data_IF_228269862567
#
_entry.id   IF_228269862567
#
_cell.length_a   1.000
_cell.length_b   1.000
_cell.length_c   1.000
_cell.angle_alpha   90.00
_cell.angle_beta   90.00
_cell.angle_gamma   90.00
#
_symmetry.space_group_name_H-M   'P 1'
#
loop_
_entity.id
_entity.type
_entity.pdbx_description
1 polymer ?
#
# COMPACT_ATOMS: atom_id res chain seq x y z
N UNK A 1 -37.09 30.87 -10.41
CA UNK A 1 -35.85 31.06 -11.14
C UNK A 1 -34.96 30.63 -9.86
N UNK A 2 -33.90 29.05 -9.54
CA UNK A 2 -32.63 28.85 -8.87
C UNK A 2 -32.01 28.23 -10.00
N UNK A 3 -30.55 28.72 -9.85
CA UNK A 3 -29.37 28.59 -10.86
C UNK A 3 -29.13 27.63 -9.75
N UNK A 4 -28.74 26.42 -10.11
CA UNK A 4 -27.42 25.17 -9.30
C UNK A 4 -26.40 25.75 -10.09
N UNK A 5 -25.56 26.36 -9.30
CA UNK A 5 -23.99 26.11 -9.95
C UNK A 5 -23.71 24.86 -10.30
N UNK A 6 -23.28 24.81 -11.75
CA UNK A 6 -22.57 23.21 -11.91
C UNK A 6 -21.26 23.42 -11.91
N UNK A 7 -20.53 22.69 -10.53
CA UNK A 7 -19.26 23.23 -10.16
C UNK A 7 -18.68 21.69 -11.16
N UNK A 8 -17.93 22.05 -12.29
CA UNK A 8 -17.31 21.25 -13.12
C UNK A 8 -15.95 21.07 -12.13
N UNK A 9 -15.82 19.87 -11.52
CA UNK A 9 -14.54 19.32 -11.17
C UNK A 9 -13.26 19.12 -12.49
N UNK A 10 -12.52 19.70 -12.46
CA UNK A 10 -11.24 19.30 -13.05
C UNK A 10 -10.99 18.44 -12.84
N UNK A 11 -10.97 17.35 -13.42
CA UNK A 11 -10.16 15.82 -13.05
C UNK A 11 -9.05 15.65 -13.67
N UNK A 12 -7.55 16.34 -12.81
CA UNK A 12 -6.57 16.10 -12.92
C UNK A 12 -6.17 15.11 -13.10
N UNK A 13 -5.50 14.16 -14.12
CA UNK A 13 -4.86 13.16 -14.34
C UNK A 13 -3.61 13.30 -14.01
N UNK A 14 -2.95 12.34 -13.37
CA UNK A 14 -1.79 11.48 -12.66
C UNK A 14 -1.07 10.98 -14.19
N UNK A 15 -0.13 11.86 -14.46
CA UNK A 15 1.16 10.76 -15.32
C UNK A 15 1.92 9.87 -14.35
N UNK A 16 1.88 8.55 -15.07
CA UNK A 16 3.09 7.75 -14.16
C UNK A 16 4.29 8.10 -14.85
N UNK A 17 5.56 8.09 -14.12
CA UNK A 17 6.72 8.08 -14.61
C UNK A 17 7.33 6.64 -15.43
N UNK A 18 8.20 8.01 -16.42
CA UNK A 18 8.38 7.35 -17.56
C UNK A 18 9.89 6.31 -17.05
N UNK A 19 10.09 5.23 -18.09
CA UNK A 19 11.17 4.52 -17.51
C UNK A 19 12.67 5.09 -17.40
N UNK A 20 12.88 6.15 -18.39
CA UNK A 20 14.57 7.08 -17.93
C UNK A 20 13.83 7.80 -16.05
N UNK A 21 13.16 7.88 -15.80
CA UNK A 21 12.44 8.47 -14.70
C UNK A 21 12.77 7.69 -13.55
N UNK A 22 12.32 6.61 -14.28
CA UNK A 22 12.73 5.47 -12.81
C UNK A 22 14.31 4.96 -12.55
N UNK A 23 15.15 5.66 -13.67
CA UNK A 23 16.66 5.04 -13.24
C UNK A 23 17.48 5.83 -12.36
N UNK A 24 16.70 6.71 -12.08
CA UNK A 24 17.20 7.18 -10.53
C UNK A 24 16.69 7.55 -9.45
N UNK A 25 16.22 5.73 -9.70
CA UNK A 25 15.01 6.57 -8.34
C UNK A 25 15.66 5.02 -7.76
N UNK A 26 15.42 4.85 -5.93
CA UNK A 26 15.99 3.94 -5.59
C UNK A 26 14.71 3.46 -4.47
N UNK A 27 14.33 1.79 -4.88
CA UNK A 27 12.81 1.40 -4.66
C UNK A 27 13.02 0.80 -3.23
N UNK A 28 11.62 0.96 -2.23
CA UNK A 28 12.19 0.44 -1.11
C UNK A 28 10.77 -0.89 -1.31
N UNK A 29 10.96 -1.82 -1.34
CA UNK A 29 9.91 -3.12 -1.59
C UNK A 29 9.11 -3.36 0.05
N UNK A 30 8.13 -3.41 -0.38
CA UNK A 30 7.27 -3.71 0.94
C UNK A 30 6.26 -4.59 0.65
N UNK A 31 5.93 -5.53 1.83
CA UNK A 31 5.05 -6.88 2.06
C UNK A 31 3.69 -5.94 2.49
N UNK A 32 3.00 -5.66 2.00
CA UNK A 32 2.27 -4.98 2.58
C UNK A 32 1.07 -4.96 4.32
N UNK A 33 1.05 -6.44 3.91
CA UNK A 33 0.48 -7.25 4.80
C UNK A 33 1.29 -7.35 6.26
N UNK A 34 2.97 -7.04 5.75
CA UNK A 34 3.75 -6.93 6.65
C UNK A 34 4.70 -6.09 7.60
N UNK A 35 4.54 -4.78 6.51
CA UNK A 35 4.84 -3.67 6.65
C UNK A 35 4.27 -3.01 8.30
N UNK A 36 3.30 -2.61 8.26
CA UNK A 36 2.52 -2.03 9.55
C UNK A 36 0.94 -2.23 9.45
N UNK A 37 0.58 -2.04 10.82
CA UNK A 37 -0.53 -1.74 11.22
C UNK A 37 -1.25 -0.59 10.63
N UNK A 38 -2.19 -0.28 11.33
CA UNK A 38 -2.98 0.98 11.01
C UNK A 38 -3.13 1.51 12.59
N UNK A 39 -3.30 0.82 13.28
CA UNK A 39 -2.92 0.97 14.82
C UNK A 39 -1.24 1.50 15.45
N UNK A 40 -0.59 0.93 14.44
CA UNK A 40 0.50 0.68 15.85
C UNK A 40 1.20 0.04 16.10
N UNK A 41 -0.03 -1.23 16.10
CA UNK A 41 0.59 -2.46 16.95
C UNK A 41 1.63 -3.18 16.04
N UNK A 42 2.37 -3.98 17.01
CA UNK A 42 3.09 -4.95 15.99
C UNK A 42 2.85 -6.70 16.72
N UNK A 43 1.65 -6.92 16.04
CA UNK A 43 0.73 -8.05 17.03
C UNK A 43 2.34 -9.11 16.59
N UNK A 44 1.90 -10.24 17.40
CA UNK A 44 2.95 -11.64 17.01
C UNK A 44 2.39 -12.08 15.81
N UNK A 45 3.49 -12.31 14.69
CA UNK A 45 2.90 -12.99 13.68
C UNK A 45 3.67 -13.77 12.80
N UNK A 46 3.17 -15.53 12.99
CA UNK A 46 4.13 -16.48 13.10
C UNK A 46 3.82 -16.71 11.38
N UNK A 47 4.67 -16.39 10.69
CA UNK A 47 4.56 -17.07 8.95
C UNK A 47 4.38 -18.10 8.31
N UNK A 48 4.57 -19.15 9.14
CA UNK A 48 4.28 -20.45 9.31
C UNK A 48 3.18 -20.58 8.85
N UNK A 49 2.19 -20.12 9.58
CA UNK A 49 0.52 -20.57 9.38
C UNK A 49 -0.17 -19.68 8.14
N UNK A 50 0.14 -19.41 7.25
CA UNK A 50 0.58 -18.31 5.96
C UNK A 50 -1.21 -17.48 6.55
N UNK A 51 -1.04 -16.89 7.36
CA UNK A 51 -2.53 -15.81 7.72
C UNK A 51 -1.97 -14.76 7.33
N UNK A 52 -2.71 -13.74 7.47
CA UNK A 52 -2.26 -11.92 7.35
C UNK A 52 -2.05 -11.52 8.66
N UNK A 53 -1.39 -10.74 8.89
CA UNK A 53 -0.79 -10.42 9.97
C UNK A 53 -1.26 -8.50 10.15
N UNK A 54 -2.27 -8.27 9.26
CA UNK A 54 -2.92 -7.14 9.37
C UNK A 54 -1.95 -5.66 9.16
N UNK A 55 -1.47 -6.14 8.24
CA UNK A 55 -0.37 -5.13 7.55
C UNK A 55 -1.30 -4.12 6.14
N UNK A 56 -1.16 -2.85 6.50
CA UNK A 56 -2.53 -1.73 5.91
C UNK A 56 -1.67 -0.95 4.95
N UNK A 57 -2.59 -0.28 4.27
CA UNK A 57 -2.22 0.62 3.79
C UNK A 57 -1.82 1.99 4.23
N UNK A 58 -2.90 1.97 5.43
CA UNK A 58 -2.24 3.38 5.98
C UNK A 58 -0.97 3.23 7.16
N UNK A 59 -0.93 1.79 7.38
CA UNK A 59 0.16 1.74 8.22
C UNK A 59 1.49 2.28 7.12
N UNK A 60 1.69 1.87 5.92
CA UNK A 60 2.85 2.36 5.10
C UNK A 60 2.91 3.73 4.93
N UNK A 61 1.62 4.61 4.90
CA UNK A 61 1.56 5.96 4.96
C UNK A 61 1.80 6.78 5.87
N UNK A 62 1.34 6.20 7.19
CA UNK A 62 2.02 6.67 8.46
C UNK A 62 3.52 6.43 8.80
N UNK A 63 4.24 6.00 7.78
CA UNK A 63 5.97 5.54 7.87
C UNK A 63 6.44 5.44 6.56
N UNK A 64 5.70 6.62 5.74
CA UNK A 64 6.58 7.04 4.50
C UNK A 64 7.55 8.14 4.97
N UNK A 65 7.94 8.49 6.05
CA UNK A 65 9.06 9.52 6.99
C UNK A 65 10.31 8.53 7.38
N UNK A 66 10.35 7.13 7.35
CA UNK A 66 10.51 5.95 7.77
C UNK A 66 11.53 5.69 6.69
N UNK A 67 10.65 5.67 6.11
CA UNK A 67 11.17 4.92 4.10
C UNK A 67 12.32 6.35 3.51
N UNK A 68 11.98 6.73 3.48
CA UNK A 68 12.20 8.50 3.08
C UNK A 68 14.20 8.84 3.69
N UNK A 69 13.13 8.77 4.99
CA UNK A 69 14.86 8.76 5.86
C UNK A 69 15.95 7.94 6.00
N UNK A 70 15.37 6.69 5.20
CA UNK A 70 16.53 6.27 4.68
C UNK A 70 17.54 6.10 3.13
N UNK A 71 16.43 7.44 2.57
CA UNK A 71 16.69 7.45 1.29
C UNK A 71 16.36 7.19 0.40
N UNK A 72 15.38 6.58 0.16
CA UNK A 72 14.31 5.77 -0.20
C UNK A 72 13.34 6.46 -0.86
N UNK A 73 13.29 6.74 -2.89
CA UNK A 73 12.41 7.87 -2.83
C UNK A 73 11.23 7.06 -4.05
N UNK A 74 10.85 5.62 -4.09
CA UNK A 74 10.36 5.00 -4.23
C UNK A 74 9.99 3.68 -3.44
N UNK A 75 8.51 3.35 -3.55
CA UNK A 75 7.81 2.46 -2.47
C UNK A 75 7.31 1.21 -3.48
N UNK A 76 7.36 -0.29 -3.32
CA UNK A 76 6.94 -0.99 -4.59
C UNK A 76 6.23 -2.00 -3.61
N UNK A 77 4.65 -2.18 -3.48
CA UNK A 77 3.92 -2.34 -2.60
C UNK A 77 3.20 -4.13 -3.13
N UNK A 78 3.12 -4.80 -2.36
CA UNK A 78 2.23 -5.81 -2.69
C UNK A 78 0.89 -6.18 -3.84
N UNK A 79 0.46 -6.95 -4.97
CA UNK A 79 -0.60 -6.77 -5.46
C UNK A 79 -1.88 -6.17 -4.82
N UNK A 80 -2.66 -5.32 -5.35
CA UNK A 80 -4.03 -4.60 -4.43
C UNK A 80 -5.26 -5.49 -4.87
N UNK A 81 -5.11 -6.82 -5.72
CA UNK A 81 -6.18 -7.41 -6.27
C UNK A 81 -6.29 -8.23 -5.20
N UNK A 82 -8.12 -8.58 -4.92
CA UNK A 82 -8.85 -9.45 -4.04
C UNK A 82 -7.78 -10.80 -4.27
N UNK A 83 -7.50 -11.26 -3.30
CA UNK A 83 -6.80 -12.97 -3.28
C UNK A 83 -7.81 -13.83 -3.00
N UNK A 84 -7.46 -15.11 -3.29
CA UNK A 84 -8.45 -16.46 -3.06
C UNK A 84 -8.47 -16.15 -1.56
N UNK A 85 -9.94 -16.31 -1.11
CA UNK A 85 -10.14 -16.66 0.17
C UNK A 85 -9.98 -18.15 0.10
N UNK A 86 -10.24 -18.48 1.69
CA UNK A 86 -10.28 -19.86 2.32
C UNK A 86 -9.05 -21.07 1.85
N UNK A 87 -8.87 -21.81 3.01
CA UNK A 87 -7.50 -23.08 2.95
C UNK A 87 -7.34 -23.32 1.08
N UNK A 88 -6.68 -22.64 0.86
CA UNK A 88 -5.72 -23.27 -0.11
C UNK A 88 -4.46 -24.31 0.16
N UNK A 89 -4.08 -24.64 1.89
CA UNK A 89 -3.30 -24.71 2.37
C UNK A 89 -2.10 -23.54 2.28
N UNK A 90 -2.66 -22.61 1.52
CA UNK A 90 -2.07 -21.23 2.34
C UNK A 90 -3.23 -20.04 3.04
N UNK A 91 -4.11 -20.20 3.36
CA UNK A 91 -4.61 -19.17 4.45
C UNK A 91 -5.82 -19.60 4.75
N UNK A 92 -6.21 -19.86 5.91
CA UNK A 92 -7.29 -20.58 6.55
C UNK A 92 -7.41 -19.59 7.71
N UNK A 93 -9.82 -18.90 7.98
CA UNK A 93 -9.87 -18.30 8.85
C UNK A 93 -9.91 -17.01 8.35
N UNK A 94 -11.27 -16.87 8.57
CA UNK A 94 -12.06 -15.46 8.86
C UNK A 94 -12.27 -15.58 9.94
#
# INVERSE_FOLDING_TARGET
MIAVPILLSLATGAFAASASDWQSRSIYQVLTDRFATSDGSGPSCNTEDKKFCGGTYKGITSHLDYIQGMGFDAVWISPIVKNIDGNTGYVDKL
#
